data_IF_788988541761
#
_entry.id   IF_788988541761
#
_cell.length_a   1.000
_cell.length_b   1.000
_cell.length_c   1.000
_cell.angle_alpha   90.00
_cell.angle_beta   90.00
_cell.angle_gamma   90.00
#
_symmetry.space_group_name_H-M   'P 1'
#
loop_
_entity.id
_entity.type
_entity.pdbx_description
1 polymer ?
#
# COMPACT_ATOMS: atom_id res chain seq x y z
N UNK A 1 3.39 7.30 9.24
CA UNK A 1 3.99 6.40 8.46
C UNK A 1 4.43 7.76 7.07
N UNK A 2 5.50 7.47 6.39
CA UNK A 2 6.06 8.37 5.41
C UNK A 2 6.66 7.53 4.10
N UNK A 3 6.78 8.37 3.47
CA UNK A 3 7.38 7.85 1.78
C UNK A 3 8.52 6.77 1.93
N UNK A 4 9.08 6.80 2.84
CA UNK A 4 10.63 6.07 3.20
C UNK A 4 9.82 4.68 3.90
N UNK A 5 8.96 4.72 4.80
CA UNK A 5 8.72 3.87 5.28
C UNK A 5 7.29 3.13 4.51
N UNK A 6 6.99 3.43 3.64
CA UNK A 6 6.47 2.91 2.33
C UNK A 6 8.01 1.97 1.28
N UNK A 7 8.50 2.87 1.42
CA UNK A 7 9.84 2.51 0.39
C UNK A 7 10.22 1.30 0.90
N UNK A 8 10.35 1.12 1.94
CA UNK A 8 11.15 -0.07 2.86
C UNK A 8 10.21 -1.20 3.10
N UNK A 9 9.21 -0.89 3.18
CA UNK A 9 8.06 -1.63 3.04
C UNK A 9 7.89 -2.68 1.58
N UNK A 10 7.83 -1.46 0.84
CA UNK A 10 8.34 -2.97 -0.90
C UNK A 10 8.88 -2.91 -0.86
N UNK A 11 10.65 -2.61 -0.67
CA UNK A 11 12.14 -3.36 -0.64
C UNK A 11 11.75 -4.63 0.28
N UNK A 12 10.82 -4.35 1.86
CA UNK A 12 11.06 -5.84 2.16
C UNK A 12 10.00 -7.04 1.99
N UNK A 13 8.87 -6.61 1.07
CA UNK A 13 7.63 -7.31 0.94
C UNK A 13 6.57 -7.73 1.95
N UNK A 14 6.89 -6.49 2.75
CA UNK A 14 5.78 -6.49 3.58
C UNK A 14 4.35 -6.34 3.32
N UNK A 15 3.70 -7.26 4.12
CA UNK A 15 1.98 -6.88 3.33
C UNK A 15 1.19 -6.20 4.97
N UNK A 16 0.69 -4.80 4.58
CA UNK A 16 0.49 -3.94 5.24
C UNK A 16 -0.93 -3.98 6.06
N UNK A 17 -1.65 -3.80 6.97
CA UNK A 17 -2.71 -4.04 7.33
C UNK A 17 -3.43 -3.11 6.42
N UNK A 18 -5.23 -3.31 6.83
CA UNK A 18 -6.15 -2.15 6.19
C UNK A 18 -5.63 -0.64 6.75
N UNK A 19 -6.26 -1.23 8.50
CA UNK A 19 -5.61 0.37 9.13
C UNK A 19 -4.30 1.10 9.01
N UNK A 20 -3.12 0.13 8.33
CA UNK A 20 -2.01 1.10 7.90
C UNK A 20 -2.02 1.50 6.77
N UNK A 21 -2.42 1.31 5.90
CA UNK A 21 -2.66 1.86 4.72
C UNK A 21 -4.11 3.35 4.48
N UNK A 22 -5.14 2.58 5.57
CA UNK A 22 -6.01 3.79 5.89
C UNK A 22 -4.78 5.38 6.31
N UNK A 23 -4.41 4.97 7.97
CA UNK A 23 -3.60 5.70 8.22
C UNK A 23 -2.61 6.56 7.00
N UNK A 24 -1.97 5.38 6.23
CA UNK A 24 -1.11 6.46 5.08
C UNK A 24 -1.67 7.41 4.05
N UNK A 25 -2.88 6.89 3.95
CA UNK A 25 -4.04 7.68 2.88
C UNK A 25 -4.47 9.46 3.70
N UNK A 26 -4.82 8.61 5.49
CA UNK A 26 -5.48 9.67 6.13
C UNK A 26 -4.29 10.68 6.47
N UNK A 27 -3.28 10.18 6.52
CA UNK A 27 -2.07 11.30 7.04
C UNK A 27 -1.65 12.60 6.20
N UNK A 28 -1.63 12.18 4.42
CA UNK A 28 -1.73 12.70 3.47
C UNK A 28 -2.67 13.11 3.21
N UNK A 29 -4.20 13.31 3.64
CA UNK A 29 -5.27 13.95 3.21
C UNK A 29 -5.28 13.47 1.71
N UNK A 30 -4.72 12.45 0.96
CA UNK A 30 -4.70 11.99 -0.15
C UNK A 30 -6.16 11.17 -0.31
N UNK A 31 -6.82 11.79 -1.73
CA UNK A 31 -7.46 11.03 -2.78
C UNK A 31 -7.39 9.65 -2.99
N UNK A 32 -7.78 8.48 -2.74
CA UNK A 32 -7.38 7.41 -1.93
C UNK A 32 -6.57 6.47 -3.28
N UNK A 33 -6.30 7.08 -4.30
CA UNK A 33 -5.16 6.02 -5.11
C UNK A 33 -3.78 6.98 -5.98
N UNK A 34 -4.62 8.10 -6.23
CA UNK A 34 -3.62 9.16 -7.14
C UNK A 34 -2.29 9.37 -6.41
N UNK A 35 -2.34 10.16 -5.31
CA UNK A 35 -0.83 10.57 -5.09
C UNK A 35 0.06 9.40 -4.98
N UNK A 36 -0.01 8.44 -4.47
CA UNK A 36 1.22 7.32 -4.56
C UNK A 36 1.89 6.78 -5.50
N UNK A 37 0.15 6.75 -6.48
CA UNK A 37 0.46 6.60 -8.16
C UNK A 37 1.67 7.68 -8.80
N UNK A 38 1.43 8.51 -8.08
CA UNK A 38 2.39 10.32 -9.00
C UNK A 38 3.93 9.65 -8.36
N UNK A 39 4.21 9.16 -7.14
CA UNK A 39 5.12 8.46 -6.84
C UNK A 39 5.64 7.10 -6.98
N UNK A 40 4.94 6.33 -8.60
CA UNK A 40 5.36 5.39 -8.67
C UNK A 40 4.47 3.91 -8.08
N UNK A 41 3.99 4.26 -7.04
CA UNK A 41 3.72 3.42 -6.20
C UNK A 41 1.86 2.94 -6.20
N UNK A 42 1.58 1.43 -6.11
CA UNK A 42 0.21 1.43 -6.00
C UNK A 42 -0.08 0.19 -4.74
N UNK A 43 -0.99 0.37 -4.54
CA UNK A 43 -1.38 -0.40 -3.29
C UNK A 43 -2.19 -1.95 -3.90
N UNK A 44 -1.90 -3.04 -4.00
CA UNK A 44 -2.39 -4.18 -4.28
C UNK A 44 -2.96 -4.87 -3.14
N UNK A 45 -4.63 -5.40 -3.28
CA UNK A 45 -5.45 -6.41 -1.99
C UNK A 45 -4.97 -7.75 -1.87
N UNK A 46 -3.64 -8.10 -1.39
CA UNK A 46 -3.58 -9.41 -0.73
C UNK A 46 -4.69 -10.24 -0.33
N UNK A 47 -5.46 -11.09 -1.29
CA UNK A 47 -6.27 -11.74 -0.62
C UNK A 47 -5.97 -13.42 -1.37
N UNK A 48 -5.76 -14.12 -0.48
CA UNK A 48 -5.20 -15.29 -0.11
C UNK A 48 -6.77 -15.92 -0.72
N UNK A 49 -6.30 -16.98 -2.11
CA UNK A 49 -7.18 -17.37 -2.65
C UNK A 49 -8.16 -18.38 -2.34
N UNK A 50 -8.37 -18.98 -1.02
CA UNK A 50 -8.69 -19.71 -0.27
C UNK A 50 -10.11 -19.03 0.54
N UNK A 51 -10.03 -17.96 1.21
CA UNK A 51 -11.27 -17.49 2.00
C UNK A 51 -12.37 -16.58 1.96
N UNK A 52 -11.70 -16.15 0.69
CA UNK A 52 -12.09 -13.95 0.00
C UNK A 52 -11.76 -13.04 1.16
N UNK A 53 -11.20 -14.07 2.07
CA UNK A 53 -10.57 -12.68 3.05
C UNK A 53 -9.28 -11.83 3.06
N UNK A 54 -9.39 -10.60 2.79
CA UNK A 54 -8.30 -9.80 2.70
C UNK A 54 -7.42 -9.75 3.69
N UNK A 55 -6.42 -10.72 3.31
CA UNK A 55 -4.54 -10.30 4.51
C UNK A 55 -4.36 -9.13 4.60
N UNK A 56 -3.96 -8.57 3.91
CA UNK A 56 -3.44 -6.86 3.57
C UNK A 56 -3.77 -6.34 2.30
N UNK A 57 -2.60 -5.55 2.18
CA UNK A 57 -1.94 -4.48 1.16
C UNK A 57 -0.85 -5.32 1.14
N UNK A 58 -0.27 -5.18 -0.86
CA UNK A 58 0.51 -5.35 -1.04
C UNK A 58 1.38 -3.89 -1.56
N UNK A 59 1.74 -3.55 -1.52
CA UNK A 59 2.88 -2.18 -2.07
C UNK A 59 3.27 -2.37 -3.38
N UNK A 60 3.27 -2.48 -4.71
CA UNK A 60 4.08 -2.77 -6.41
C UNK A 60 4.18 -0.93 -6.36
N UNK A 61 5.74 -1.27 -6.75
CA UNK A 61 5.99 -0.10 -7.93
C UNK A 61 5.77 -0.18 -9.22
N UNK A 62 5.30 1.15 -9.64
CA UNK A 62 5.17 1.36 -11.14
C UNK A 62 6.27 2.09 -11.77
N UNK A 63 7.24 0.82 -11.94
CA UNK A 63 8.07 1.64 -12.72
C UNK A 63 7.52 1.40 -14.31
N UNK A 64 7.86 2.94 -14.62
CA UNK A 64 7.56 4.09 -15.91
C UNK A 64 8.60 3.91 -16.95
#
# INVERSE_FOLDING_TARGET
>A
MDLRELEEAFRNKWILSNSQVLALLELQKLPSSSHFQRHGFVFQSDREQQQGQQKGWRILKIDN
#
